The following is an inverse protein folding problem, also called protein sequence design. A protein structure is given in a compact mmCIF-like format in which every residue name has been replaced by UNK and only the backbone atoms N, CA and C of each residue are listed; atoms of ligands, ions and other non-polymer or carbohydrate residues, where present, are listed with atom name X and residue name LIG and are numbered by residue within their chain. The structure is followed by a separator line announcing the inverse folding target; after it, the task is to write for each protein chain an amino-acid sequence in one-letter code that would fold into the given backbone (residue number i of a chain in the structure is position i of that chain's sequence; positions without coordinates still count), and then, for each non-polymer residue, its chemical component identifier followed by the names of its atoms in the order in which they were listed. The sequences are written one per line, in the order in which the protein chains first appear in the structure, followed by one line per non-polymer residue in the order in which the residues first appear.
data_IF_174488906792
#
_entry.id   IF_174488906792
#
_cell.length_a   1.000
_cell.length_b   1.000
_cell.length_c   1.000
_cell.angle_alpha   90.00
_cell.angle_beta   90.00
_cell.angle_gamma   90.00
#
_symmetry.space_group_name_H-M   'P 1'
#
loop_
_entity.id
_entity.type
_entity.pdbx_description
1 polymer ?
#
# COMPACT_ATOMS: atom_id res chain seq x y z
N UNK A 1 70.36 -41.60 -20.45
CA UNK A 1 69.14 -41.17 -20.62
C UNK A 1 69.12 -41.35 -18.71
N UNK A 2 68.88 -40.29 -18.32
CA UNK A 2 68.80 -40.60 -16.55
C UNK A 2 67.19 -40.03 -16.00
N UNK A 3 66.56 -41.29 -15.92
CA UNK A 3 65.37 -41.07 -14.83
C UNK A 3 65.83 -40.21 -13.65
N UNK A 4 64.64 -39.39 -12.93
CA UNK A 4 65.26 -38.96 -11.84
C UNK A 4 63.96 -39.31 -11.26
N UNK A 5 64.22 -39.64 -10.24
CA UNK A 5 62.94 -39.99 -9.17
C UNK A 5 62.44 -39.01 -7.81
N UNK A 6 61.40 -38.10 -7.99
CA UNK A 6 61.63 -37.46 -6.49
C UNK A 6 60.58 -38.06 -6.37
N UNK A 7 60.83 -38.52 -4.42
CA UNK A 7 59.77 -38.99 -3.37
C UNK A 7 59.61 -37.79 -2.78
N UNK A 8 58.06 -37.38 -2.70
CA UNK A 8 57.61 -36.27 -2.34
C UNK A 8 56.80 -36.78 -0.77
N UNK A 9 57.69 -36.64 0.21
CA UNK A 9 57.00 -36.93 1.47
C UNK A 9 55.71 -36.00 1.86
N UNK A 10 54.68 -36.79 2.22
CA UNK A 10 53.60 -35.96 2.61
C UNK A 10 53.25 -35.64 3.79
N UNK A 11 53.61 -34.91 4.84
CA UNK A 11 53.58 -34.61 6.27
C UNK A 11 52.02 -33.98 6.44
N UNK A 12 51.40 -34.81 6.63
CA UNK A 12 49.86 -34.98 7.28
C UNK A 12 49.51 -33.64 8.01
N UNK A 13 49.16 -32.40 8.58
CA UNK A 13 48.92 -31.81 9.34
C UNK A 13 47.31 -31.95 9.48
N UNK A 14 47.28 -32.61 10.77
CA UNK A 14 45.69 -32.80 10.89
C UNK A 14 45.19 -31.71 11.67
N UNK A 15 44.46 -30.68 11.06
CA UNK A 15 43.34 -29.57 11.90
C UNK A 15 42.64 -29.49 12.06
N UNK A 16 42.08 -30.02 13.41
CA UNK A 16 41.03 -30.31 13.89
C UNK A 16 40.25 -28.90 13.25
N UNK A 17 39.76 -29.18 13.12
CA UNK A 17 37.97 -27.82 13.18
C UNK A 17 37.12 -28.03 14.00
N UNK A 18 36.85 -27.33 14.94
CA UNK A 18 36.23 -27.41 16.13
C UNK A 18 34.83 -26.28 15.92
N UNK A 19 33.96 -27.44 15.12
CA UNK A 19 32.81 -26.98 14.93
C UNK A 19 32.21 -26.11 16.18
N UNK A 20 32.46 -24.81 16.52
CA UNK A 20 31.31 -23.97 17.01
C UNK A 20 29.86 -24.25 16.98
N UNK A 21 29.15 -25.25 17.56
CA UNK A 21 27.51 -25.19 17.22
C UNK A 21 27.09 -23.96 18.21
N UNK A 22 26.88 -23.18 17.19
CA UNK A 22 26.02 -21.83 17.78
C UNK A 22 24.79 -22.39 17.58
N UNK A 23 24.39 -22.02 18.89
CA UNK A 23 22.79 -22.44 19.68
C UNK A 23 22.25 -20.50 19.08
N UNK A 24 22.22 -20.32 17.68
CA UNK A 24 20.86 -19.38 17.19
C UNK A 24 19.71 -19.87 17.93
N UNK A 25 19.37 -19.11 18.74
CA UNK A 25 17.74 -19.25 19.24
C UNK A 25 16.63 -19.34 18.15
N UNK A 26 15.95 -20.14 18.34
CA UNK A 26 14.72 -20.36 16.76
C UNK A 26 14.07 -18.55 16.96
N UNK A 27 14.73 -17.32 16.14
CA UNK A 27 13.64 -16.34 15.87
C UNK A 27 12.60 -16.30 15.48
N UNK A 28 11.56 -16.29 16.38
CA UNK A 28 10.09 -16.53 16.38
C UNK A 28 9.83 -15.12 15.90
N UNK A 29 9.57 -15.51 14.60
CA UNK A 29 9.11 -14.71 13.85
C UNK A 29 7.64 -14.68 14.37
N UNK A 30 7.32 -13.65 15.41
CA UNK A 30 5.86 -13.29 15.44
C UNK A 30 5.23 -13.61 14.71
N UNK A 31 4.16 -14.60 14.62
CA UNK A 31 3.36 -14.43 14.03
C UNK A 31 2.15 -13.77 14.41
N UNK A 32 2.25 -12.56 13.55
CA UNK A 32 1.24 -11.44 13.28
C UNK A 32 0.24 -12.01 12.32
N UNK A 33 -0.29 -12.72 12.24
CA UNK A 33 -1.03 -12.75 11.35
C UNK A 33 -2.10 -11.98 10.58
N UNK A 34 -0.83 -10.95 9.65
CA UNK A 34 -1.14 -9.55 8.92
C UNK A 34 -3.03 -10.20 8.59
N UNK A 35 -4.11 -9.55 9.11
CA UNK A 35 -5.31 -9.56 9.01
C UNK A 35 -5.46 -9.42 7.34
N UNK A 36 -5.79 -10.07 6.66
CA UNK A 36 -6.11 -9.71 5.29
C UNK A 36 -7.41 -9.15 5.08
N UNK A 37 -7.29 -7.98 4.49
CA UNK A 37 -8.34 -6.62 4.07
C UNK A 37 -9.03 -7.26 3.38
N UNK A 38 -10.39 -6.54 3.78
CA UNK A 38 -11.65 -6.82 2.96
C UNK A 38 -12.18 -5.25 2.75
N UNK A 39 -13.47 -5.58 2.08
CA UNK A 39 -14.24 -3.96 2.41
C UNK A 39 -14.46 -3.43 3.84
N UNK A 40 -14.91 -4.79 4.88
CA UNK A 40 -14.85 -3.98 5.95
C UNK A 40 -13.99 -3.14 6.23
N UNK A 41 -12.97 -3.07 6.15
CA UNK A 41 -11.57 -2.27 6.25
C UNK A 41 -11.39 -1.23 6.20
N UNK A 42 -11.90 -0.61 5.24
CA UNK A 42 -12.75 1.09 4.99
C UNK A 42 -13.77 1.08 5.64
N UNK A 43 -14.17 1.61 6.44
CA UNK A 43 -14.87 2.21 7.04
C UNK A 43 -15.09 3.69 8.07
N UNK A 44 -15.80 4.22 7.26
CA UNK A 44 -16.21 5.82 8.03
C UNK A 44 -15.87 7.27 7.31
N UNK A 45 -15.41 8.36 8.08
CA UNK A 45 -14.88 9.19 7.23
C UNK A 45 -13.16 8.93 6.90
N UNK A 46 -13.16 9.63 5.75
CA UNK A 46 -11.79 9.53 5.59
C UNK A 46 -11.53 11.27 4.73
N UNK A 47 -10.48 11.93 5.57
CA UNK A 47 -9.89 13.22 4.91
C UNK A 47 -8.60 12.63 3.79
N UNK A 48 -8.87 14.01 2.99
CA UNK A 48 -8.33 13.14 2.04
C UNK A 48 -7.22 14.35 1.05
N UNK A 49 -6.15 14.54 0.38
CA UNK A 49 -5.86 15.28 -0.77
C UNK A 49 -5.25 14.58 -1.70
N UNK A 50 -5.38 14.62 -2.96
CA UNK A 50 -4.63 14.84 -4.15
C UNK A 50 -4.48 15.54 -4.77
N UNK A 51 -3.04 15.26 -6.04
CA UNK A 51 -2.50 16.20 -6.72
C UNK A 51 -1.82 15.78 -8.07
N UNK A 52 -1.71 16.42 -8.61
CA UNK A 52 -1.25 15.64 -10.05
C UNK A 52 -1.50 16.52 -11.34
N UNK A 53 -0.68 15.74 -12.64
CA UNK A 53 -1.28 16.03 -13.54
C UNK A 53 -2.43 15.43 -14.50
N UNK A 54 -3.30 16.28 -15.08
CA UNK A 54 -4.84 15.77 -16.13
C UNK A 54 -4.12 16.17 -17.14
N UNK A 55 -5.15 15.10 -18.27
CA UNK A 55 -5.11 15.78 -19.59
C UNK A 55 -5.12 17.38 -20.21
N UNK A 56 -6.30 17.98 -18.64
CA UNK A 56 -6.63 19.16 -18.77
C UNK A 56 -5.47 20.38 -17.77
N UNK A 57 -4.51 19.48 -17.35
CA UNK A 57 -3.41 20.34 -16.81
C UNK A 57 -3.29 19.84 -15.44
N UNK A 58 -2.94 20.86 -14.25
CA UNK A 58 -2.09 20.73 -13.13
C UNK A 58 -3.67 20.38 -12.33
N UNK A 59 -3.79 19.43 -11.50
CA UNK A 59 -4.78 19.00 -10.45
C UNK A 59 -4.12 19.44 -8.87
N UNK A 60 -5.14 19.77 -7.71
CA UNK A 60 -5.44 20.04 -6.60
C UNK A 60 -6.12 19.70 -6.06
N UNK A 61 -6.73 18.70 -5.22
CA UNK A 61 -7.76 18.19 -4.44
C UNK A 61 -7.41 17.93 -3.15
N UNK A 62 -8.57 18.77 -2.43
CA UNK A 62 -9.23 17.95 -0.80
C UNK A 62 -10.49 18.06 -0.53
N UNK A 63 -10.57 16.75 0.30
CA UNK A 63 -11.87 16.58 0.50
C UNK A 63 -12.27 15.51 1.71
N UNK A 64 -13.09 14.92 1.42
CA UNK A 64 -14.09 14.05 2.44
C UNK A 64 -14.05 12.57 1.60
N UNK A 65 -13.82 11.57 1.96
CA UNK A 65 -14.83 10.14 1.36
C UNK A 65 -15.13 9.64 2.72
N UNK A 66 -16.17 8.97 2.78
CA UNK A 66 -17.13 8.21 3.37
C UNK A 66 -17.42 6.72 2.56
N UNK A 67 -16.51 5.63 3.38
CA UNK A 67 -16.65 4.27 3.09
C UNK A 67 -17.93 3.33 4.27
N UNK A 68 -18.48 2.91 3.76
CA UNK A 68 -19.89 2.28 4.62
C UNK A 68 -19.16 0.92 4.70
N UNK A 69 -18.30 1.06 5.00
CA UNK A 69 -17.85 -0.81 4.50
C UNK A 69 -18.36 -1.61 4.17
N UNK A 70 -18.99 -1.84 3.04
CA UNK A 70 -19.96 -2.66 2.80
C UNK A 70 -19.65 -2.73 1.33
N UNK A 71 -18.74 -1.67 0.56
CA UNK A 71 -18.43 -1.90 -1.06
C UNK A 71 -18.65 -0.37 -1.23
N UNK A 72 -19.21 0.60 -0.53
CA UNK A 72 -19.93 1.94 -1.88
C UNK A 72 -18.91 2.64 -0.76
N UNK A 73 -18.84 4.01 -1.51
CA UNK A 73 -17.62 5.18 -1.17
C UNK A 73 -18.53 6.23 -1.72
N UNK A 74 -18.57 7.65 -1.21
CA UNK A 74 -19.10 8.66 -1.69
C UNK A 74 -18.28 9.83 -1.33
N UNK A 75 -18.54 11.05 -1.24
CA UNK A 75 -17.80 11.67 -0.79
C UNK A 75 -18.37 13.45 -0.99
N UNK A 76 -17.55 14.37 -0.87
CA UNK A 76 -16.96 15.65 -1.57
C UNK A 76 -15.94 16.70 -1.74
N UNK A 77 -15.60 17.23 -2.57
CA UNK A 77 -14.04 17.45 -2.63
C UNK A 77 -14.29 19.26 -3.18
N UNK A 78 -12.98 20.31 -2.64
CA UNK A 78 -12.63 21.53 -3.18
C UNK A 78 -11.82 20.90 -4.16
N UNK A 79 -11.64 21.53 -5.41
CA UNK A 79 -10.48 21.41 -6.67
C UNK A 79 -9.93 22.45 -6.91
N UNK A 80 -8.55 22.66 -7.48
CA UNK A 80 -8.08 23.46 -8.05
C UNK A 80 -7.87 22.68 -9.98
N UNK A 81 -8.42 23.72 -10.47
CA UNK A 81 -8.08 22.47 -11.68
C UNK A 81 -7.64 23.88 -12.65
N UNK A 82 -5.56 23.38 -13.01
CA UNK A 82 -5.08 24.70 -13.84
C UNK A 82 -5.52 26.06 -12.99
N UNK A 83 -5.58 25.99 -12.17
CA UNK A 83 -5.68 27.48 -11.45
C UNK A 83 -7.22 27.95 -11.36
N UNK A 84 -8.25 27.39 -11.64
CA UNK A 84 -9.04 27.69 -11.11
C UNK A 84 -10.05 26.58 -10.31
N UNK A 85 -10.84 27.24 -9.45
CA UNK A 85 -11.12 26.64 -8.02
C UNK A 85 -13.02 26.17 -8.29
N UNK A 86 -13.22 25.55 -7.91
CA UNK A 86 -14.23 24.92 -7.68
C UNK A 86 -14.57 24.41 -6.35
N UNK A 87 -15.89 24.23 -5.19
CA UNK A 87 -16.35 24.25 -4.02
C UNK A 87 -17.19 23.31 -3.89
N UNK A 88 -17.06 22.46 -3.06
CA UNK A 88 -18.29 21.48 -2.50
C UNK A 88 -18.31 20.30 -3.63
N UNK A 89 -17.62 20.18 -4.51
CA UNK A 89 -18.01 19.28 -5.81
C UNK A 89 -18.21 17.94 -5.45
N UNK A 90 -19.36 17.72 -5.16
CA UNK A 90 -19.47 16.22 -4.81
C UNK A 90 -18.94 15.36 -5.41
N UNK A 91 -18.72 13.78 -4.57
CA UNK A 91 -18.27 12.68 -5.26
C UNK A 91 -19.43 12.08 -5.44
N UNK A 92 -19.88 10.94 -6.19
CA UNK A 92 -21.67 10.33 -6.14
C UNK A 92 -20.92 9.14 -6.16
N UNK A 93 -22.07 8.38 -4.94
CA UNK A 93 -21.98 6.96 -4.89
C UNK A 93 -20.85 5.99 -5.57
N UNK A 94 -20.16 5.54 -5.21
CA UNK A 94 -19.38 3.88 -6.67
C UNK A 94 -19.06 3.06 -5.93
N UNK A 95 -19.01 2.11 -6.11
CA UNK A 95 -18.50 0.93 -5.66
C UNK A 95 -17.22 0.90 -5.64
N UNK A 96 -16.55 -0.32 -4.50
CA UNK A 96 -15.07 -0.31 -4.50
C UNK A 96 -14.74 -1.76 -3.82
N UNK A 97 -13.98 -2.27 -4.32
CA UNK A 97 -13.51 -3.27 -3.93
C UNK A 97 -11.94 -3.66 -3.13
N UNK A 98 -12.15 -4.67 -2.61
CA UNK A 98 -10.82 -5.01 -1.33
C UNK A 98 -10.28 -5.87 -1.74
N UNK A 99 -8.94 -6.55 -2.01
CA UNK A 99 -8.45 -7.63 -1.95
C UNK A 99 -7.84 -8.15 -0.75
N UNK A 100 -7.62 -9.07 -0.80
CA UNK A 100 -6.42 -9.71 0.84
C UNK A 100 -5.14 -9.27 0.77
N UNK A 101 -4.95 -8.68 -0.15
CA UNK A 101 -3.50 -8.18 -0.02
C UNK A 101 -3.33 -6.37 0.38
N UNK A 102 -4.42 -6.56 0.30
CA UNK A 102 -4.64 -4.59 1.05
C UNK A 102 -4.63 -3.70 -0.33
N UNK A 103 -5.07 -4.28 -1.39
CA UNK A 103 -5.50 -2.84 -2.80
C UNK A 103 -6.92 -3.18 -2.75
N UNK A 104 -6.99 -2.36 -3.10
CA UNK A 104 -8.13 -2.05 -3.23
C UNK A 104 -8.55 -1.06 -4.92
N UNK A 105 -9.54 -1.02 -5.30
CA UNK A 105 -10.20 -0.42 -6.64
C UNK A 105 -11.40 0.32 -6.51
N UNK A 106 -11.75 1.75 -6.88
CA UNK A 106 -12.81 2.50 -7.34
C UNK A 106 -13.45 1.91 -8.60
N UNK A 107 -14.10 1.82 -8.53
CA UNK A 107 -15.35 1.12 -9.65
C UNK A 107 -16.54 2.61 -10.04
N UNK A 108 -16.95 3.14 -11.43
CA UNK A 108 -17.95 3.47 -11.62
C UNK A 108 -18.99 2.48 -11.43
N UNK A 109 -20.38 3.26 -11.60
CA UNK A 109 -21.33 1.70 -12.01
C UNK A 109 -21.36 0.77 -12.64
N UNK A 110 -20.65 1.35 -14.06
CA UNK A 110 -20.41 -0.09 -15.03
C UNK A 110 -19.11 -0.38 -14.38
N UNK A 111 -18.15 -0.81 -13.17
CA UNK A 111 -17.35 -1.46 -12.91
C UNK A 111 -16.31 -1.23 -13.91
N UNK A 112 -15.82 0.44 -14.58
CA UNK A 112 -14.63 0.35 -14.98
C UNK A 112 -14.12 0.98 -13.47
N UNK A 113 -12.60 0.57 -13.63
CA UNK A 113 -11.76 1.24 -12.60
C UNK A 113 -11.29 2.36 -12.64
N UNK A 114 -11.64 3.42 -11.80
CA UNK A 114 -11.05 5.06 -11.61
C UNK A 114 -9.82 5.35 -11.06
N UNK A 115 -10.04 4.35 -9.94
CA UNK A 115 -8.60 4.52 -8.99
C UNK A 115 -8.12 3.19 -7.95
N UNK A 116 -6.91 3.29 -8.57
CA UNK A 116 -6.42 2.36 -7.31
C UNK A 116 -5.75 2.76 -6.37
N UNK A 117 -6.15 2.05 -5.03
CA UNK A 117 -6.09 2.51 -3.32
C UNK A 117 -5.02 1.33 -3.17
N UNK A 118 -4.05 1.53 -2.10
CA UNK A 118 -3.36 1.08 -1.45
C UNK A 118 -3.91 1.20 0.26
N UNK A 119 -4.44 0.20 0.93
CA UNK A 119 -4.86 0.57 2.31
C UNK A 119 -3.51 -0.05 3.17
N UNK A 120 -3.24 1.29 4.28
CA UNK A 120 -2.40 0.55 5.12
C UNK A 120 -2.63 0.94 6.79
N UNK A 121 -2.03 0.65 7.72
CA UNK A 121 -1.79 1.17 8.79
C UNK A 121 -3.63 0.35 9.47
N UNK A 122 -3.94 -0.73 9.12
CA UNK A 122 -5.27 -1.60 9.34
C UNK A 122 -6.20 -0.54 9.32
N UNK A 123 -6.44 0.51 7.84
CA UNK A 123 -7.17 1.22 7.38
C UNK A 123 -7.16 2.15 7.72
N UNK A 124 -6.58 2.83 8.56
CA UNK A 124 -6.27 4.22 9.07
C UNK A 124 -6.07 5.08 7.82
N UNK A 125 -4.95 4.63 6.64
CA UNK A 125 -4.74 5.25 5.51
C UNK A 125 -5.04 4.71 4.48
N UNK A 126 -4.68 5.30 3.56
CA UNK A 126 -5.08 4.96 2.32
C UNK A 126 -4.20 5.99 1.03
N UNK A 127 -3.47 4.89 0.42
CA UNK A 127 -2.79 6.26 -0.89
C UNK A 127 -3.23 5.45 -2.16
N UNK A 128 -3.91 6.69 -2.94
CA UNK A 128 -4.88 6.62 -3.84
C UNK A 128 -4.01 6.77 -5.40
N UNK A 129 -4.21 6.53 -6.26
CA UNK A 129 -3.71 6.58 -7.63
C UNK A 129 -4.73 6.36 -8.91
N UNK A 130 -5.11 7.52 -9.71
CA UNK A 130 -6.26 7.54 -10.30
C UNK A 130 -5.33 7.07 -11.77
N UNK A 131 -6.67 6.13 -12.41
CA UNK A 131 -6.02 5.58 -13.40
C UNK A 131 -6.80 5.52 -14.63
N UNK A 132 -6.89 7.12 -14.94
CA UNK A 132 -7.45 7.52 -16.41
C UNK A 132 -6.18 7.85 -17.09
N UNK A 133 -6.58 7.54 -18.43
CA UNK A 133 -5.55 7.62 -19.38
C UNK A 133 -5.12 9.27 -19.48
N UNK A 134 -3.92 10.05 -19.51
CA UNK A 134 -3.52 10.88 -19.55
C UNK A 134 -3.25 11.84 -18.17
N UNK A 135 -3.69 11.17 -16.87
CA UNK A 135 -3.74 11.50 -15.72
C UNK A 135 -2.55 10.85 -15.53
N UNK A 136 -1.90 11.72 -14.07
CA UNK A 136 -0.83 11.19 -13.23
C UNK A 136 -1.36 12.07 -11.60
N UNK A 137 -2.55 11.19 -11.34
CA UNK A 137 -2.61 12.17 -10.20
C UNK A 137 -2.85 11.01 -8.87
N UNK A 138 -2.23 11.28 -7.80
CA UNK A 138 -2.31 10.77 -6.32
C UNK A 138 -2.35 11.27 -5.36
N UNK A 139 -2.89 10.51 -3.97
CA UNK A 139 -2.88 11.19 -3.14
C UNK A 139 -3.33 10.41 -1.94
N UNK A 140 -3.28 11.15 -0.91
CA UNK A 140 -3.49 9.96 0.14
C UNK A 140 -4.45 10.85 1.14
N UNK A 141 -5.23 9.47 2.11
CA UNK A 141 -6.26 9.73 2.60
C UNK A 141 -6.61 8.82 4.20
N UNK A 142 -6.51 9.82 5.18
CA UNK A 142 -6.47 9.58 6.62
C UNK A 142 -7.81 9.14 7.05
N UNK A 143 -8.29 8.30 8.23
CA UNK A 143 -9.17 8.22 8.30
C UNK A 143 -9.61 9.47 9.64
N UNK A 144 -10.47 9.78 9.95
CA UNK A 144 -11.02 10.92 10.89
C UNK A 144 -11.50 10.45 12.23
N UNK A 145 -10.71 10.15 13.43
CA UNK A 145 -11.27 9.69 14.05
C UNK A 145 -12.04 10.99 14.78
N UNK A 146 -13.10 10.56 15.46
CA UNK A 146 -14.16 11.45 16.38
C UNK A 146 -13.43 11.49 17.98
N UNK A 147 -13.42 12.09 18.52
CA UNK A 147 -13.67 11.76 20.26
C UNK A 147 -14.67 10.59 20.35
N UNK A 148 -16.02 10.91 20.14
CA UNK A 148 -16.61 9.60 20.78
C UNK A 148 -16.08 8.12 20.40
N UNK A 149 -14.99 7.87 18.92
CA UNK A 149 -14.45 6.49 18.78
C UNK A 149 -13.64 5.64 19.73
N UNK A 150 -13.33 6.58 21.55
CA UNK A 150 -12.31 6.28 22.12
C UNK A 150 -13.29 5.40 22.99
N UNK A 151 -14.33 5.73 22.92
CA UNK A 151 -15.11 5.17 24.45
C UNK A 151 -15.97 3.64 24.40
#
# INVERSE_FOLDING_TARGET
MRSWKFSVAIVGLATGLLLSTSNIPPVHADGRRERACSVKTLNGSYGFYRNGTTSTGPLAALGILFFDGNGSVFGSQSISRNGVFTFDVPIPPGPYEVAADCTAKFLTDTGVEVARVLIVDGGNEIYLFSESTGNAVYGVGKKIHTADDDR
#
